data_IF_463061933949
#
_entry.id   IF_463061933949
#
_cell.length_a   1.000
_cell.length_b   1.000
_cell.length_c   1.000
_cell.angle_alpha   90.00
_cell.angle_beta   90.00
_cell.angle_gamma   90.00
#
_symmetry.space_group_name_H-M   'P 1'
#
loop_
_entity.id
_entity.type
_entity.pdbx_description
1 polymer ?
#
# COMPACT_ATOMS: atom_id res chain seq x y z
N UNK A 1 -44.32 -51.57 2.01
CA UNK A 1 -44.06 -50.39 2.93
C UNK A 1 -43.78 -49.18 1.84
N UNK A 2 -44.42 -48.03 2.02
CA UNK A 2 -44.49 -46.87 1.38
C UNK A 2 -43.19 -46.36 1.40
N UNK A 3 -42.56 -45.78 0.03
CA UNK A 3 -41.24 -45.23 -0.45
C UNK A 3 -41.54 -43.61 0.66
N UNK A 4 -40.78 -43.12 1.36
CA UNK A 4 -40.97 -42.12 1.83
C UNK A 4 -40.76 -40.96 0.73
N UNK A 5 -41.50 -39.67 1.21
CA UNK A 5 -41.68 -38.97 0.08
C UNK A 5 -40.52 -37.73 0.30
N UNK A 6 -39.72 -37.86 -0.92
CA UNK A 6 -38.31 -36.63 -0.55
C UNK A 6 -38.88 -35.47 -0.81
N UNK A 7 -38.27 -34.75 -0.16
CA UNK A 7 -38.27 -33.01 0.07
C UNK A 7 -37.44 -32.41 -0.21
N UNK A 8 -37.12 -31.27 -1.34
CA UNK A 8 -36.18 -30.87 -1.59
C UNK A 8 -36.45 -29.23 -0.81
N UNK A 9 -35.09 -28.80 0.05
CA UNK A 9 -35.53 -27.64 0.34
C UNK A 9 -34.45 -27.06 0.29
N UNK A 10 -34.43 -25.36 -0.02
CA UNK A 10 -33.56 -24.39 -0.30
C UNK A 10 -32.92 -23.90 1.16
N UNK A 11 -31.67 -23.44 0.66
CA UNK A 11 -30.70 -23.34 2.25
C UNK A 11 -29.77 -22.68 2.10
N UNK A 12 -30.32 -21.04 2.23
CA UNK A 12 -29.96 -19.37 2.37
C UNK A 12 -28.34 -19.28 3.66
N UNK A 13 -27.51 -19.69 2.64
CA UNK A 13 -26.20 -19.39 3.90
C UNK A 13 -25.30 -18.25 3.60
N UNK A 14 -24.63 -17.51 3.85
CA UNK A 14 -23.75 -16.57 3.69
C UNK A 14 -22.81 -16.49 2.19
N UNK A 15 -22.68 -17.48 1.97
CA UNK A 15 -21.79 -18.17 0.71
C UNK A 15 -22.79 -18.56 -0.23
N UNK A 16 -24.30 -18.31 -0.65
CA UNK A 16 -24.86 -18.34 -1.41
C UNK A 16 -25.85 -19.53 -0.77
N UNK A 17 -26.71 -20.03 -2.04
CA UNK A 17 -27.98 -20.96 -1.90
C UNK A 17 -27.39 -22.12 -2.50
N UNK A 18 -27.89 -23.26 -1.16
CA UNK A 18 -27.28 -24.78 -1.91
C UNK A 18 -28.78 -25.04 -1.46
N UNK A 19 -29.37 -26.68 -2.55
CA UNK A 19 -30.37 -27.44 -2.12
C UNK A 19 -30.07 -28.72 -1.75
N UNK A 20 -30.96 -28.68 -0.61
CA UNK A 20 -30.59 -29.85 0.01
C UNK A 20 -32.00 -30.89 0.08
N UNK A 21 -31.87 -32.30 -0.59
CA UNK A 21 -33.31 -33.56 -0.56
C UNK A 21 -32.99 -33.96 0.75
N UNK A 22 -34.26 -34.26 1.42
CA UNK A 22 -34.33 -34.77 2.68
C UNK A 22 -35.88 -35.57 2.63
N UNK A 23 -35.88 -36.49 3.53
CA UNK A 23 -37.32 -36.98 3.42
C UNK A 23 -38.01 -36.00 4.75
N UNK A 24 -39.56 -36.11 4.13
CA UNK A 24 -40.91 -35.85 5.02
C UNK A 24 -40.62 -36.43 6.59
N UNK A 25 -40.32 -37.80 6.65
CA UNK A 25 -39.80 -38.22 7.60
C UNK A 25 -38.79 -38.39 8.36
N UNK A 26 -37.91 -37.83 8.06
CA UNK A 26 -36.44 -37.61 8.37
C UNK A 26 -36.97 -36.67 9.86
N UNK A 27 -35.61 -36.74 11.00
CA UNK A 27 -35.36 -36.72 11.97
C UNK A 27 -34.67 -35.02 11.80
N UNK A 28 -35.15 -33.53 12.67
CA UNK A 28 -34.60 -32.19 12.32
C UNK A 28 -32.86 -32.69 12.91
N UNK A 29 -32.26 -33.29 13.57
CA UNK A 29 -31.18 -34.04 13.56
C UNK A 29 -30.52 -33.81 12.17
N UNK A 30 -31.31 -35.22 11.67
CA UNK A 30 -30.30 -35.24 10.07
C UNK A 30 -30.41 -34.19 9.15
N UNK A 31 -31.86 -33.50 9.08
CA UNK A 31 -31.54 -32.23 8.60
C UNK A 31 -30.22 -30.71 8.83
N UNK A 32 -29.64 -31.06 10.38
CA UNK A 32 -28.44 -30.15 10.04
C UNK A 32 -27.40 -31.14 9.89
N UNK A 33 -27.01 -32.17 9.64
CA UNK A 33 -26.17 -33.54 9.46
C UNK A 33 -25.89 -32.92 7.85
N UNK A 34 -27.02 -32.77 7.34
CA UNK A 34 -27.39 -32.79 6.20
C UNK A 34 -26.63 -31.59 5.75
N UNK A 35 -26.91 -30.15 6.20
CA UNK A 35 -26.57 -29.12 5.83
C UNK A 35 -24.68 -28.88 6.08
N UNK A 36 -24.84 -29.13 7.33
CA UNK A 36 -22.76 -29.05 7.60
C UNK A 36 -22.00 -29.62 6.42
N UNK A 37 -23.01 -31.37 5.82
CA UNK A 37 -22.14 -31.70 5.01
C UNK A 37 -22.08 -31.41 3.57
N UNK A 38 -23.25 -30.30 3.48
CA UNK A 38 -23.41 -30.00 2.02
C UNK A 38 -22.76 -28.71 2.00
N UNK A 39 -22.74 -27.70 3.16
CA UNK A 39 -21.34 -26.42 3.02
C UNK A 39 -20.40 -26.94 3.82
N UNK A 40 -19.85 -27.74 3.72
CA UNK A 40 -18.54 -28.23 3.56
C UNK A 40 -17.79 -27.41 5.22
N UNK A 41 -19.20 -27.69 6.42
CA UNK A 41 -18.82 -26.36 7.70
C UNK A 41 -17.90 -26.75 8.49
N UNK A 42 -17.01 -26.29 9.15
CA UNK A 42 -16.21 -25.86 10.25
C UNK A 42 -16.89 -26.51 11.58
N UNK A 43 -18.40 -26.48 11.80
CA UNK A 43 -18.82 -26.96 13.15
C UNK A 43 -20.33 -26.45 13.08
N UNK A 44 -20.68 -27.68 14.11
CA UNK A 44 -22.30 -27.59 13.95
C UNK A 44 -22.84 -26.37 14.93
N UNK A 45 -22.10 -25.30 15.10
CA UNK A 45 -22.62 -23.33 15.58
C UNK A 45 -23.50 -23.19 14.77
N UNK A 46 -24.31 -23.25 14.37
CA UNK A 46 -25.15 -22.56 13.58
C UNK A 46 -26.69 -22.78 13.71
N UNK A 47 -27.42 -22.26 13.49
CA UNK A 47 -28.87 -21.99 13.64
C UNK A 47 -29.69 -22.32 12.35
N UNK A 48 -30.77 -22.49 12.67
CA UNK A 48 -31.52 -22.81 11.30
C UNK A 48 -32.88 -22.13 11.36
N UNK A 49 -33.11 -21.12 10.42
CA UNK A 49 -34.96 -20.19 10.65
C UNK A 49 -35.33 -20.37 9.63
N UNK A 50 -37.18 -20.47 9.75
CA UNK A 50 -38.18 -20.31 8.50
C UNK A 50 -37.96 -18.73 7.55
N UNK A 51 -37.47 -17.90 8.44
CA UNK A 51 -37.49 -16.68 7.92
C UNK A 51 -36.30 -15.72 7.91
N UNK A 52 -36.14 -14.82 6.96
CA UNK A 52 -35.01 -14.13 6.80
C UNK A 52 -34.59 -13.07 7.97
N UNK A 53 -35.55 -12.97 8.49
CA UNK A 53 -35.55 -11.92 9.48
C UNK A 53 -35.05 -12.68 11.04
N UNK A 54 -34.71 -14.06 11.05
CA UNK A 54 -34.28 -14.70 12.29
C UNK A 54 -35.54 -15.01 13.25
N UNK A 55 -36.66 -15.27 12.41
CA UNK A 55 -37.76 -15.74 13.13
C UNK A 55 -38.28 -17.09 12.71
N UNK A 56 -38.57 -17.94 13.54
CA UNK A 56 -38.80 -19.25 13.53
C UNK A 56 -38.26 -20.39 13.46
N UNK A 57 -37.02 -20.76 13.79
CA UNK A 57 -35.86 -21.32 14.37
C UNK A 57 -36.46 -22.85 14.35
N UNK A 58 -35.73 -23.51 13.53
CA UNK A 58 -35.99 -25.00 13.55
C UNK A 58 -35.12 -25.75 14.71
N UNK A 59 -35.21 -25.87 15.76
CA UNK A 59 -34.76 -26.75 16.88
C UNK A 59 -34.18 -28.11 16.29
N UNK A 60 -32.97 -28.51 16.38
CA UNK A 60 -32.59 -29.59 16.62
C UNK A 60 -33.30 -30.72 17.25
N UNK A 61 -32.99 -32.17 16.92
CA UNK A 61 -34.00 -32.79 17.75
C UNK A 61 -33.98 -34.27 16.86
N UNK A 62 -33.87 -35.46 17.56
CA UNK A 62 -33.92 -36.89 17.44
C UNK A 62 -35.48 -37.28 17.31
N UNK A 63 -36.29 -36.39 17.94
CA UNK A 63 -37.90 -37.22 17.92
C UNK A 63 -38.98 -36.30 17.30
N UNK A 64 -38.27 -35.11 16.36
CA UNK A 64 -39.32 -33.93 16.00
C UNK A 64 -38.86 -34.31 14.56
N UNK A 65 -39.76 -34.26 13.22
CA UNK A 65 -39.60 -35.14 12.15
C UNK A 65 -39.33 -33.39 11.19
N UNK A 66 -38.83 -33.30 9.81
CA UNK A 66 -39.61 -32.82 8.97
C UNK A 66 -40.46 -32.36 8.68
N UNK A 67 -41.26 -32.60 8.65
CA UNK A 67 -42.54 -32.30 8.46
C UNK A 67 -43.43 -31.99 9.95
N UNK A 68 -43.01 -32.22 10.69
CA UNK A 68 -43.51 -31.66 12.17
C UNK A 68 -42.48 -30.51 12.25
N UNK A 69 -41.43 -29.97 11.72
CA UNK A 69 -41.21 -28.51 11.99
C UNK A 69 -41.96 -27.53 11.25
N UNK A 70 -42.96 -28.62 10.53
CA UNK A 70 -43.61 -27.69 9.25
C UNK A 70 -42.88 -27.63 7.99
N UNK A 71 -42.19 -28.07 7.69
CA UNK A 71 -41.27 -27.46 6.07
C UNK A 71 -41.60 -28.65 4.86
N UNK A 72 -42.30 -28.04 3.79
CA UNK A 72 -42.98 -28.72 2.55
C UNK A 72 -41.36 -28.28 1.29
N UNK A 73 -41.68 -29.82 0.23
CA UNK A 73 -41.05 -29.25 -0.78
C UNK A 73 -40.95 -27.88 -1.12
N UNK A 74 -39.65 -27.04 -1.40
CA UNK A 74 -39.12 -26.36 -2.17
C UNK A 74 -39.19 -24.56 -1.10
N UNK A 75 -39.78 -25.04 0.07
CA UNK A 75 -39.42 -23.92 1.57
C UNK A 75 -37.96 -23.92 1.17
N UNK A 76 -37.88 -22.19 1.58
CA UNK A 76 -36.62 -21.48 1.76
C UNK A 76 -36.56 -21.93 3.57
N UNK A 77 -34.79 -21.98 4.15
CA UNK A 77 -34.61 -21.62 5.15
C UNK A 77 -33.45 -21.43 5.46
N UNK A 78 -32.96 -20.54 6.23
CA UNK A 78 -31.21 -19.54 6.80
C UNK A 78 -30.46 -20.04 7.17
N UNK A 79 -29.54 -20.34 7.18
CA UNK A 79 -28.63 -20.71 8.07
C UNK A 79 -28.02 -19.45 8.61
N UNK A 80 -27.72 -19.48 10.01
CA UNK A 80 -26.73 -18.36 10.29
C UNK A 80 -25.75 -18.91 11.74
N UNK A 81 -24.74 -18.31 12.00
CA UNK A 81 -24.03 -18.59 12.70
C UNK A 81 -24.23 -18.15 14.43
N UNK A 82 -24.23 -19.21 14.98
CA UNK A 82 -24.68 -18.77 16.31
C UNK A 82 -23.01 -18.03 17.54
N UNK A 83 -23.45 -17.25 17.50
CA UNK A 83 -22.45 -16.14 18.81
C UNK A 83 -21.37 -15.77 17.61
N UNK A 84 -21.40 -15.45 16.76
CA UNK A 84 -20.25 -14.99 15.46
C UNK A 84 -19.14 -16.13 15.50
N UNK A 85 -19.63 -17.73 15.50
CA UNK A 85 -18.60 -19.01 15.16
C UNK A 85 -18.54 -19.08 14.14
N UNK A 86 -17.10 -19.08 13.41
CA UNK A 86 -16.58 -18.91 12.22
C UNK A 86 -16.93 -20.18 11.54
N UNK A 87 -18.16 -20.59 11.04
CA UNK A 87 -18.67 -21.63 10.43
C UNK A 87 -17.82 -22.81 8.99
N UNK A 88 -17.22 -21.67 8.37
CA UNK A 88 -16.42 -21.93 6.92
C UNK A 88 -14.79 -22.19 7.16
N UNK A 89 -14.15 -22.99 7.02
CA UNK A 89 -12.71 -23.53 7.19
C UNK A 89 -11.93 -21.94 6.74
N UNK A 90 -11.43 -21.29 7.88
CA UNK A 90 -10.32 -20.17 7.80
C UNK A 90 -9.06 -20.44 8.01
N UNK A 91 -8.60 -19.76 6.60
CA UNK A 91 -6.66 -20.21 7.12
C UNK A 91 -6.37 -18.85 8.29
N UNK A 92 -6.32 -18.94 9.46
CA UNK A 92 -5.38 -18.27 11.38
C UNK A 92 -4.29 -17.25 10.54
N UNK A 93 -4.40 -16.19 11.64
CA UNK A 93 -5.27 -15.86 12.35
C UNK A 93 -4.45 -14.48 13.16
N UNK A 94 -4.07 -13.93 14.29
CA UNK A 94 -4.83 -13.55 15.32
C UNK A 94 -4.53 -11.90 16.03
N UNK A 95 -5.05 -11.48 17.09
CA UNK A 95 -6.10 -11.45 17.54
C UNK A 95 -7.01 -10.19 18.40
N UNK A 96 -7.19 -9.79 19.41
CA UNK A 96 -7.97 -9.05 20.42
C UNK A 96 -7.76 -9.10 21.40
N UNK A 97 -8.63 -8.47 22.53
CA UNK A 97 -9.53 -7.10 22.38
C UNK A 97 -9.58 -6.23 23.58
N UNK A 98 -10.44 -5.34 23.93
CA UNK A 98 -10.76 -4.83 24.79
C UNK A 98 -10.30 -2.85 25.11
N UNK A 99 -11.76 -2.15 25.49
CA UNK A 99 -13.00 -2.36 25.98
C UNK A 99 -13.77 -1.20 26.35
N UNK A 100 -15.10 -0.87 25.82
CA UNK A 100 -16.06 -0.37 26.54
C UNK A 100 -16.02 1.01 26.65
N UNK A 101 -17.27 2.45 26.80
CA UNK A 101 -17.29 3.52 26.80
C UNK A 101 -18.15 4.41 27.85
N UNK A 102 -18.43 5.14 27.99
CA UNK A 102 -19.82 5.93 28.66
C UNK A 102 -19.94 7.53 27.84
N UNK A 103 -21.85 7.29 28.43
CA UNK A 103 -22.31 8.29 28.06
C UNK A 103 -22.63 9.65 29.00
N UNK A 104 -23.07 11.06 28.14
CA UNK A 104 -24.17 12.01 29.08
C UNK A 104 -23.93 13.21 27.84
N UNK A 105 -24.81 13.85 27.47
CA UNK A 105 -26.03 14.86 27.99
C UNK A 105 -25.77 16.14 28.31
N UNK A 106 -26.32 16.88 28.20
CA UNK A 106 -27.36 17.64 27.12
C UNK A 106 -27.58 19.09 27.11
N UNK A 107 -27.33 20.03 26.75
CA UNK A 107 -27.85 21.48 25.71
C UNK A 107 -27.19 22.67 27.25
N UNK A 108 -28.20 23.83 27.20
CA UNK A 108 -28.50 24.62 26.05
C UNK A 108 -27.82 26.18 26.02
N UNK A 109 -28.69 26.90 25.25
CA UNK A 109 -28.71 28.02 25.78
C UNK A 109 -27.33 29.10 25.23
N UNK A 110 -27.08 30.69 24.47
CA UNK A 110 -28.36 31.61 23.83
C UNK A 110 -28.02 32.45 22.97
N UNK A 111 -28.42 32.59 21.83
CA UNK A 111 -28.29 33.60 21.27
C UNK A 111 -28.70 33.84 19.60
N UNK A 112 -29.13 34.51 19.10
CA UNK A 112 -29.89 34.75 17.79
C UNK A 112 -29.72 36.14 17.06
N UNK A 113 -28.44 36.04 15.99
CA UNK A 113 -28.82 37.44 15.22
C UNK A 113 -29.14 37.10 13.95
N UNK A 114 -29.62 37.40 12.88
CA UNK A 114 -29.92 37.49 11.43
C UNK A 114 -28.56 37.49 10.80
N UNK A 115 -28.19 37.40 10.00
CA UNK A 115 -27.24 38.06 8.80
C UNK A 115 -27.08 36.88 8.04
N UNK A 116 -27.76 36.94 6.76
CA UNK A 116 -27.88 36.30 5.13
C UNK A 116 -26.46 36.28 4.71
N UNK A 117 -25.14 35.25 4.27
CA UNK A 117 -24.60 35.44 3.43
C UNK A 117 -24.93 34.68 1.92
N UNK A 118 -24.86 35.33 1.09
CA UNK A 118 -25.31 34.91 0.24
C UNK A 118 -24.15 33.69 -0.64
N UNK A 119 -24.93 32.83 -1.90
CA UNK A 119 -23.63 31.53 -1.46
C UNK A 119 -22.83 32.01 -2.62
N UNK A 120 -21.58 31.98 -1.61
CA UNK A 120 -20.20 31.30 -2.51
C UNK A 120 -19.49 30.36 -1.85
N UNK A 121 -19.52 29.30 -2.70
CA UNK A 121 -19.25 27.92 -1.83
C UNK A 121 -17.02 27.79 -2.03
N UNK A 122 -16.79 28.65 -1.27
CA UNK A 122 -15.09 28.95 -1.03
C UNK A 122 -15.07 27.68 -0.49
N UNK A 123 -14.73 26.44 -1.62
CA UNK A 123 -14.01 25.63 -1.06
C UNK A 123 -12.66 26.16 -0.23
N UNK A 124 -12.68 26.08 0.52
CA UNK A 124 -11.21 25.75 1.73
C UNK A 124 -10.53 24.39 1.50
N UNK A 125 -9.67 24.38 0.54
CA UNK A 125 -8.84 23.27 0.73
C UNK A 125 -7.92 23.55 1.80
N UNK A 126 -8.10 22.49 2.86
CA UNK A 126 -7.36 21.92 3.90
C UNK A 126 -6.17 21.88 3.22
N UNK A 127 -5.36 22.83 3.36
CA UNK A 127 -3.87 22.90 2.56
C UNK A 127 -3.37 22.24 3.15
N UNK A 128 -2.32 21.09 3.34
CA UNK A 128 -2.16 20.20 4.26
C UNK A 128 -1.01 20.52 5.09
N UNK A 129 -1.05 21.06 6.45
CA UNK A 129 -0.04 22.06 6.96
C UNK A 129 0.85 21.22 7.17
N UNK A 130 1.53 20.34 6.84
CA UNK A 130 2.64 19.05 6.38
C UNK A 130 3.52 19.93 5.94
N UNK A 131 4.88 20.04 7.15
CA UNK A 131 6.24 20.15 7.06
C UNK A 131 6.94 19.43 5.65
N UNK A 132 7.05 20.15 4.25
CA UNK A 132 7.48 19.55 3.34
C UNK A 132 8.97 19.61 3.64
N UNK A 133 10.37 18.42 2.92
CA UNK A 133 11.73 18.62 3.58
C UNK A 133 12.30 19.47 2.62
N UNK A 134 13.24 20.18 3.24
CA UNK A 134 14.06 21.43 2.76
C UNK A 134 14.70 21.22 1.53
N UNK A 135 14.62 20.15 0.90
CA UNK A 135 15.05 20.07 -0.37
C UNK A 135 14.12 19.92 -1.94
N UNK A 136 12.63 19.69 -1.21
CA UNK A 136 11.56 19.93 -1.54
C UNK A 136 11.15 21.30 -1.93
N UNK A 137 11.27 22.29 -0.53
CA UNK A 137 10.99 23.56 -0.44
C UNK A 137 11.82 24.35 -1.00
N UNK A 138 12.76 23.85 -1.52
CA UNK A 138 14.32 24.84 -2.08
C UNK A 138 13.83 24.27 -4.30
N UNK A 139 13.19 22.93 -4.33
CA UNK A 139 13.12 22.76 -5.44
C UNK A 139 11.90 23.43 -6.34
N UNK A 140 10.63 23.48 -4.79
CA UNK A 140 9.59 24.14 -5.47
C UNK A 140 9.66 25.41 -6.00
N UNK A 141 11.00 26.78 -5.75
CA UNK A 141 11.61 27.73 -5.90
C UNK A 141 11.71 28.04 -7.53
N UNK A 142 12.54 26.57 -7.69
CA UNK A 142 13.33 26.57 -9.07
C UNK A 142 12.32 26.33 -10.11
N UNK A 143 12.65 27.61 -11.64
CA UNK A 143 11.44 27.12 -12.43
C UNK A 143 11.84 25.51 -13.51
N UNK A 144 12.93 25.15 -13.41
CA UNK A 144 13.39 23.81 -13.69
C UNK A 144 13.79 24.15 -15.54
N UNK A 145 13.58 25.02 -15.68
CA UNK A 145 14.24 25.37 -17.03
C UNK A 145 15.53 25.18 -17.87
N UNK A 146 15.96 23.85 -18.55
CA UNK A 146 16.99 23.72 -18.98
C UNK A 146 17.07 24.40 -20.47
N UNK A 147 18.18 25.43 -19.94
CA UNK A 147 18.91 26.62 -20.82
C UNK A 147 19.67 26.02 -22.39
N UNK A 148 19.34 26.38 -23.42
CA UNK A 148 19.87 25.59 -24.78
C UNK A 148 20.82 26.70 -24.60
N UNK A 149 22.06 26.32 -25.66
CA UNK A 149 22.58 27.06 -26.22
C UNK A 149 22.09 27.59 -27.66
N UNK A 150 22.45 28.62 -28.50
CA UNK A 150 22.24 29.11 -29.68
C UNK A 150 23.03 28.34 -30.38
N UNK A 151 21.68 27.89 -31.77
CA UNK A 151 22.08 26.80 -32.79
C UNK A 151 22.15 27.84 -33.73
N UNK A 152 23.61 27.63 -34.35
CA UNK A 152 24.17 28.41 -35.52
C UNK A 152 24.09 28.45 -36.69
N UNK A 153 23.13 27.18 -36.64
CA UNK A 153 22.24 27.16 -38.39
C UNK A 153 20.98 27.78 -38.30
N UNK A 154 20.53 27.47 -36.81
CA UNK A 154 18.62 27.95 -36.60
C UNK A 154 18.48 28.81 -35.84
N UNK A 155 19.30 29.44 -35.25
CA UNK A 155 19.29 30.79 -34.77
C UNK A 155 19.35 31.95 -35.44
N UNK A 156 18.67 32.75 -36.40
CA UNK A 156 18.19 34.10 -36.84
C UNK A 156 18.05 34.70 -36.18
N UNK A 157 19.25 35.23 -34.97
CA UNK A 157 18.69 36.29 -34.18
C UNK A 157 19.47 37.28 -33.30
N UNK A 158 19.83 37.96 -33.01
CA UNK A 158 20.65 38.36 -32.30
C UNK A 158 20.83 37.60 -31.10
N UNK A 159 21.88 38.52 -29.89
CA UNK A 159 22.46 37.25 -28.69
C UNK A 159 21.22 37.69 -27.76
N UNK A 160 20.79 38.76 -27.78
CA UNK A 160 19.73 39.08 -26.66
C UNK A 160 18.30 38.84 -26.81
N UNK A 161 18.08 38.04 -27.81
CA UNK A 161 16.78 37.75 -28.48
C UNK A 161 16.96 35.91 -28.69
N UNK A 162 15.79 35.27 -28.29
CA UNK A 162 15.49 34.23 -28.27
C UNK A 162 14.29 33.17 -29.21
N UNK A 163 14.60 32.24 -29.89
CA UNK A 163 13.69 31.48 -30.65
C UNK A 163 13.44 29.95 -30.46
N UNK A 164 12.40 29.32 -31.33
CA UNK A 164 12.19 28.12 -30.61
C UNK A 164 13.50 27.00 -30.87
N UNK A 165 14.48 27.36 -31.24
CA UNK A 165 15.42 26.37 -31.34
C UNK A 165 16.54 26.71 -30.16
N UNK A 166 16.62 27.87 -29.32
CA UNK A 166 17.25 28.41 -28.18
C UNK A 166 16.55 28.85 -26.82
N UNK A 167 15.06 29.00 -26.87
CA UNK A 167 14.61 29.13 -25.80
C UNK A 167 14.53 28.03 -24.91
N UNK A 168 14.50 28.44 -23.50
CA UNK A 168 14.73 27.00 -22.71
C UNK A 168 13.49 26.14 -22.37
N UNK A 169 13.60 24.81 -22.34
CA UNK A 169 13.12 23.70 -22.38
C UNK A 169 12.02 23.32 -21.16
N UNK A 170 11.07 23.37 -20.76
CA UNK A 170 10.73 22.97 -20.28
C UNK A 170 11.43 21.75 -19.18
N UNK A 171 11.32 21.42 -18.24
CA UNK A 171 11.85 20.52 -17.07
C UNK A 171 11.58 18.68 -17.47
N UNK A 172 10.18 18.30 -18.19
CA UNK A 172 9.45 17.55 -18.34
C UNK A 172 9.91 17.18 -20.14
N UNK A 173 10.51 18.17 -20.92
CA UNK A 173 10.74 17.92 -22.35
C UNK A 173 11.51 16.43 -22.62
N UNK A 174 10.73 15.29 -23.69
CA UNK A 174 10.57 14.23 -23.34
C UNK A 174 11.64 13.93 -24.84
N UNK A 175 12.03 15.00 -25.24
CA UNK A 175 13.17 14.76 -26.03
C UNK A 175 14.87 14.78 -25.99
N UNK A 176 15.10 15.93 -24.86
CA UNK A 176 16.29 16.73 -23.92
C UNK A 176 16.29 15.38 -22.85
N UNK A 177 15.21 14.76 -22.28
CA UNK A 177 15.42 13.48 -21.76
C UNK A 177 16.07 12.25 -22.22
N UNK A 178 15.28 12.20 -23.32
CA UNK A 178 16.24 10.46 -23.95
C UNK A 178 17.60 11.07 -24.87
N UNK A 179 17.81 12.17 -25.17
CA UNK A 179 19.15 12.54 -25.10
C UNK A 179 19.90 12.36 -24.31
N UNK A 180 19.84 12.72 -23.29
CA UNK A 180 20.41 12.75 -21.33
C UNK A 180 20.31 10.88 -20.93
N UNK A 181 19.70 10.19 -21.59
CA UNK A 181 19.78 8.78 -20.99
C UNK A 181 18.53 8.84 -20.09
N UNK A 182 17.87 9.68 -19.88
CA UNK A 182 17.10 9.92 -18.18
C UNK A 182 15.77 9.19 -18.24
N UNK A 183 15.74 8.31 -17.68
CA UNK A 183 14.66 6.97 -18.04
C UNK A 183 13.45 7.26 -17.41
N UNK A 184 13.20 8.10 -16.09
CA UNK A 184 12.52 8.43 -15.88
C UNK A 184 12.39 10.00 -15.44
N UNK A 185 11.26 10.68 -15.32
CA UNK A 185 11.06 12.02 -14.91
C UNK A 185 11.79 11.89 -13.27
N UNK A 186 12.08 12.92 -12.53
CA UNK A 186 12.00 13.64 -11.18
C UNK A 186 10.69 13.62 -11.06
N UNK A 187 10.19 13.26 -9.50
CA UNK A 187 9.16 13.66 -8.80
C UNK A 187 8.83 15.35 -8.94
N UNK A 188 9.60 16.24 -8.86
CA UNK A 188 9.37 17.60 -9.10
C UNK A 188 9.45 18.06 -10.70
N UNK A 189 9.92 17.82 -11.49
CA UNK A 189 9.62 17.66 -13.10
C UNK A 189 8.12 16.93 -13.63
N UNK A 190 8.10 15.92 -12.89
CA UNK A 190 6.28 15.25 -13.24
C UNK A 190 5.27 16.72 -12.37
N UNK A 191 5.90 16.60 -11.27
CA UNK A 191 4.86 17.94 -10.32
C UNK A 191 4.27 19.34 -11.62
N UNK A 192 5.89 19.83 -12.08
CA UNK A 192 5.43 20.51 -13.17
C UNK A 192 5.05 20.10 -14.36
N UNK A 193 4.91 18.89 -14.66
CA UNK A 193 4.16 18.58 -15.56
C UNK A 193 2.80 18.35 -15.81
N UNK A 194 2.11 18.21 -13.97
CA UNK A 194 0.99 18.65 -13.48
C UNK A 194 0.28 19.86 -13.55
N UNK A 195 1.62 20.37 -13.30
CA UNK A 195 0.86 22.21 -12.82
C UNK A 195 1.11 23.19 -14.09
N UNK A 196 1.69 22.83 -15.09
CA UNK A 196 1.61 23.40 -16.19
C UNK A 196 0.82 23.84 -17.02
N UNK A 197 -0.41 23.45 -17.13
CA UNK A 197 -1.77 23.62 -17.55
C UNK A 197 -2.57 24.61 -17.38
N UNK A 198 -3.76 25.28 -17.95
CA UNK A 198 -4.40 26.78 -17.74
C UNK A 198 -4.45 26.69 -15.97
N UNK A 199 -4.87 25.77 -15.12
CA UNK A 199 -5.83 25.53 -14.09
C UNK A 199 -4.48 26.53 -13.14
N UNK A 200 -3.08 26.24 -13.51
CA UNK A 200 -1.87 26.05 -12.63
C UNK A 200 -1.66 25.00 -11.48
N UNK A 201 -2.45 24.09 -11.42
CA UNK A 201 -2.02 23.46 -10.50
C UNK A 201 -3.05 23.36 -9.60
N UNK A 202 -4.23 24.56 -9.60
CA UNK A 202 -5.48 24.56 -8.88
C UNK A 202 -6.67 23.14 -8.41
N UNK A 203 -6.26 21.92 -9.37
CA UNK A 203 -7.39 21.28 -9.09
C UNK A 203 -6.01 20.07 -8.70
N UNK A 204 -4.84 20.02 -8.90
CA UNK A 204 -3.85 18.65 -8.60
C UNK A 204 -4.02 18.28 -7.23
N UNK A 205 -5.06 17.43 -6.95
CA UNK A 205 -5.02 16.61 -5.72
C UNK A 205 -4.06 14.97 -6.31
N UNK A 206 -3.13 14.98 -6.25
CA UNK A 206 -2.29 13.93 -5.28
C UNK A 206 -3.05 12.90 -4.52
N UNK A 207 -3.02 11.57 -4.49
CA UNK A 207 -3.44 10.46 -3.85
C UNK A 207 -2.95 9.11 -4.27
N UNK A 208 -2.40 8.38 -3.19
CA UNK A 208 -1.69 7.41 -3.13
C UNK A 208 -2.91 5.94 -3.75
N UNK A 209 -2.63 4.76 -4.24
CA UNK A 209 -3.68 3.94 -5.03
C UNK A 209 -3.41 3.14 -3.50
N UNK A 210 -5.10 3.66 -2.87
CA UNK A 210 -5.56 2.64 -2.28
C UNK A 210 -6.36 1.35 -1.78
N UNK A 211 -5.55 0.58 -2.45
CA UNK A 211 -6.50 -0.95 -2.40
C UNK A 211 -7.50 -1.63 -1.04
N UNK A 212 -7.52 -0.76 -0.22
CA UNK A 212 -8.08 -0.77 0.88
C UNK A 212 -9.83 -0.74 0.76
N UNK A 213 -11.13 -1.41 1.24
CA UNK A 213 -12.33 -1.24 1.59
C UNK A 213 -12.71 0.41 2.00
N UNK A 214 -13.52 0.80 1.39
CA UNK A 214 -13.34 2.88 1.35
C UNK A 214 -14.44 2.36 3.10
N UNK A 215 -14.24 2.69 4.47
CA UNK A 215 -14.79 3.19 5.34
C UNK A 215 -15.96 4.10 5.04
N UNK A 216 -17.09 3.82 5.94
CA UNK A 216 -18.12 4.88 6.47
C UNK A 216 -18.96 4.58 4.93
N UNK A 217 -19.31 3.35 4.09
CA UNK A 217 -20.62 2.99 3.55
C UNK A 217 -21.56 3.00 4.67
N UNK A 218 -22.85 3.90 3.91
CA UNK A 218 -23.94 4.12 4.71
C UNK A 218 -24.66 2.67 4.01
N UNK A 219 -24.56 2.38 2.94
CA UNK A 219 -25.46 1.25 2.37
C UNK A 219 -25.62 -0.07 2.65
N UNK A 220 -24.95 -0.59 4.21
CA UNK A 220 -24.84 -1.81 4.18
C UNK A 220 -23.71 -2.10 5.53
N UNK A 221 -23.77 -2.77 6.61
CA UNK A 221 -23.26 -2.90 7.66
C UNK A 221 -21.51 -2.81 7.47
N UNK A 222 -21.21 -2.21 8.74
CA UNK A 222 -19.22 -2.34 7.96
C UNK A 222 -18.54 -3.65 7.80
N UNK A 223 -17.83 -3.69 6.70
CA UNK A 223 -16.43 -4.85 6.89
C UNK A 223 -16.46 -5.74 8.00
N UNK A 224 -16.24 -6.43 8.16
CA UNK A 224 -16.54 -7.88 7.17
C UNK A 224 -18.01 -7.81 7.07
N UNK A 225 -18.80 -7.35 7.51
CA UNK A 225 -20.67 -8.09 7.75
C UNK A 225 -21.41 -7.12 6.54
N UNK A 226 -20.17 -6.60 5.20
CA UNK A 226 -21.33 -6.25 4.02
C UNK A 226 -20.01 -5.33 3.07
N UNK A 227 -20.19 -5.47 1.91
CA UNK A 227 -19.37 -4.77 1.03
C UNK A 227 -20.53 -4.43 -0.33
N UNK A 228 -20.17 -3.36 -0.77
CA UNK A 228 -21.20 -2.93 -2.02
C UNK A 228 -20.05 -2.07 -3.25
N UNK A 229 -20.19 -2.23 -4.40
CA UNK A 229 -19.44 -1.59 -5.69
C UNK A 229 -18.82 -0.23 -4.95
N UNK A 230 -19.73 0.77 -4.40
CA UNK A 230 -19.18 2.05 -3.88
C UNK A 230 -18.07 1.94 -3.12
N UNK A 231 -17.97 0.74 -2.33
CA UNK A 231 -16.72 0.75 -1.35
C UNK A 231 -15.70 -0.13 -1.38
N UNK A 232 -16.10 -1.13 -2.19
CA UNK A 232 -14.72 -1.93 -2.78
C UNK A 232 -14.01 -1.28 -3.49
N UNK A 233 -12.52 -1.47 -3.46
CA UNK A 233 -11.49 -0.82 -4.35
C UNK A 233 -11.87 -0.95 -5.94
N UNK A 234 -11.51 0.00 -6.61
CA UNK A 234 -11.30 -0.82 -8.33
C UNK A 234 -10.63 -1.88 -8.46
N UNK A 235 -10.50 -2.41 -9.43
CA UNK A 235 -9.60 -3.21 -10.09
C UNK A 235 -8.48 -2.37 -10.41
N UNK A 236 -7.13 -2.77 -10.55
CA UNK A 236 -5.83 -1.87 -10.79
C UNK A 236 -5.41 -2.33 -11.78
N UNK A 237 -5.02 -1.16 -12.83
CA UNK A 237 -4.41 -1.73 -14.02
C UNK A 237 -2.54 -1.62 -13.44
N UNK A 238 -1.44 -2.03 -13.76
CA UNK A 238 -0.23 -2.26 -12.76
C UNK A 238 0.56 -0.94 -14.39
N UNK A 239 0.37 0.20 -14.38
CA UNK A 239 1.53 0.81 -15.63
C UNK A 239 2.97 1.11 -15.12
N UNK A 240 3.68 1.29 -16.10
CA UNK A 240 5.21 1.06 -16.16
C UNK A 240 4.94 3.46 -15.23
N UNK A 241 5.44 3.48 -13.99
CA UNK A 241 5.44 4.66 -13.68
C UNK A 241 6.55 5.42 -14.15
N UNK A 242 6.40 6.83 -14.46
CA UNK A 242 6.77 7.72 -15.46
C UNK A 242 8.06 8.67 -14.87
N UNK A 243 7.35 8.85 -13.52
CA UNK A 243 8.94 9.47 -12.17
C UNK A 243 9.39 8.60 -11.16
N UNK A 244 10.25 9.26 -10.44
CA UNK A 244 10.53 8.26 -9.27
C UNK A 244 11.12 9.70 -8.50
N UNK A 245 11.02 9.64 -6.87
CA UNK A 245 11.07 10.18 -5.76
C UNK A 245 12.51 10.44 -5.56
N UNK A 246 12.90 10.25 -6.27
CA UNK A 246 15.11 10.32 -5.71
C UNK A 246 15.34 9.53 -7.17
N UNK A 247 16.30 10.37 -8.11
CA UNK A 247 17.27 10.13 -8.81
C UNK A 247 18.27 9.39 -9.01
N UNK A 248 18.94 9.88 -7.51
CA UNK A 248 20.52 9.46 -7.66
C UNK A 248 20.47 8.94 -6.16
N UNK A 249 21.61 7.75 -5.81
CA UNK A 249 22.30 7.54 -4.78
C UNK A 249 23.48 7.87 -4.82
N UNK A 250 24.11 8.70 -4.07
CA UNK A 250 25.37 8.71 -3.46
C UNK A 250 26.12 7.97 -2.46
N UNK A 251 27.31 7.73 -1.55
CA UNK A 251 27.70 7.57 -0.72
C UNK A 251 29.17 8.48 -0.44
N UNK A 252 28.81 9.27 0.41
CA UNK A 252 29.77 9.94 0.87
C UNK A 252 31.37 9.80 0.79
N UNK A 253 31.75 8.66 1.35
CA UNK A 253 32.77 7.63 1.15
C UNK A 253 32.79 6.34 0.66
N UNK A 254 33.62 5.83 -0.32
CA UNK A 254 34.13 4.79 -0.63
C UNK A 254 34.06 3.53 0.41
N UNK A 255 34.70 3.82 1.81
CA UNK A 255 34.87 3.17 3.17
C UNK A 255 33.54 2.68 3.64
N UNK A 256 32.67 3.14 3.40
CA UNK A 256 30.83 2.98 4.12
C UNK A 256 30.73 1.62 3.31
N UNK A 257 30.95 1.42 2.21
CA UNK A 257 30.45 0.08 1.65
C UNK A 257 31.74 -0.69 1.67
N UNK A 258 33.20 -0.42 1.61
CA UNK A 258 34.06 -1.46 1.76
C UNK A 258 33.70 -2.03 3.22
N UNK A 259 33.37 -1.02 4.71
CA UNK A 259 33.29 -1.42 5.84
C UNK A 259 31.95 -2.44 5.76
N UNK A 260 31.08 -2.30 5.29
CA UNK A 260 29.59 -2.92 5.06
C UNK A 260 29.99 -4.45 4.72
N UNK A 261 30.93 -4.55 3.59
CA UNK A 261 31.20 -5.57 2.79
C UNK A 261 32.21 -6.26 3.28
N UNK A 262 33.05 -6.32 4.39
CA UNK A 262 34.01 -6.54 4.77
C UNK A 262 33.54 -7.68 6.00
N UNK A 263 32.09 -7.90 6.41
CA UNK A 263 31.38 -8.59 6.97
C UNK A 263 31.00 -10.11 6.25
N UNK A 264 30.56 -9.58 4.51
CA UNK A 264 30.40 -11.07 4.40
C UNK A 264 32.01 -11.53 3.58
N UNK A 265 32.84 -10.53 3.36
CA UNK A 265 34.35 -11.48 2.70
C UNK A 265 34.83 -11.82 4.01
N UNK A 266 34.15 -11.80 5.63
CA UNK A 266 34.38 -12.44 6.21
C UNK A 266 34.11 -13.84 6.80
N UNK A 267 32.70 -13.22 6.75
CA UNK A 267 32.07 -14.67 6.84
C UNK A 267 31.29 -15.53 5.77
N UNK A 268 31.20 -15.32 4.33
CA UNK A 268 30.45 -16.00 3.81
C UNK A 268 28.83 -15.44 3.77
N UNK A 269 28.45 -14.67 4.57
CA UNK A 269 27.16 -14.87 4.64
C UNK A 269 26.34 -12.89 4.27
N UNK A 270 25.53 -13.50 4.39
CA UNK A 270 24.80 -11.99 3.19
C UNK A 270 24.52 -10.63 4.34
N UNK A 271 24.02 -9.59 3.92
CA UNK A 271 23.67 -8.58 5.13
C UNK A 271 22.82 -7.52 4.75
N UNK A 272 22.11 -6.68 5.48
CA UNK A 272 21.42 -5.99 5.51
C UNK A 272 21.62 -4.29 6.66
N UNK A 273 21.77 -3.34 6.07
CA UNK A 273 21.99 -1.68 6.74
C UNK A 273 20.98 -0.92 6.13
N UNK A 274 20.79 0.17 7.19
CA UNK A 274 20.25 0.90 6.88
C UNK A 274 20.88 2.03 6.75
N UNK A 275 20.31 2.93 5.61
CA UNK A 275 21.27 4.08 5.02
C UNK A 275 21.12 5.28 5.50
N UNK A 276 21.59 6.10 6.81
CA UNK A 276 21.86 7.33 7.06
C UNK A 276 22.36 8.32 6.63
N UNK A 277 21.85 9.66 6.33
CA UNK A 277 21.97 10.95 5.43
C UNK A 277 21.19 11.70 5.30
N UNK A 278 21.42 12.00 3.92
CA UNK A 278 20.02 13.94 3.64
C UNK A 278 19.81 13.51 2.18
N UNK A 279 19.08 14.65 1.83
CA UNK A 279 18.57 14.96 0.61
C UNK A 279 18.79 15.88 0.12
N UNK A 280 19.14 16.09 -1.47
CA UNK A 280 19.97 17.10 -1.85
C UNK A 280 19.64 17.37 -3.10
N UNK A 281 19.93 18.37 -3.79
CA UNK A 281 19.12 18.62 -5.41
C UNK A 281 20.28 18.09 -6.67
N UNK A 282 20.24 17.24 -6.63
CA UNK A 282 21.15 16.59 -8.33
C UNK A 282 20.32 17.73 -9.24
N UNK A 283 21.67 17.93 -9.76
CA UNK A 283 21.66 18.84 -10.94
C UNK A 283 22.00 18.09 -12.69
N UNK A 284 21.90 17.08 -12.60
CA UNK A 284 22.08 15.84 -13.91
C UNK A 284 20.80 15.67 -14.16
N UNK A 285 19.73 15.96 -13.14
CA UNK A 285 18.76 15.48 -13.89
C UNK A 285 17.58 16.91 -13.77
N UNK A 286 16.78 17.53 -14.29
CA UNK A 286 15.77 18.89 -14.25
C UNK A 286 14.68 18.42 -12.87
N UNK A 287 15.12 19.13 -12.23
CA UNK A 287 14.99 18.89 -10.20
C UNK A 287 15.21 18.02 -10.00
N UNK A 288 15.97 17.33 -10.15
CA UNK A 288 16.28 16.07 -9.47
C UNK A 288 16.55 16.22 -7.93
N UNK A 289 16.57 15.04 -7.09
CA UNK A 289 16.80 14.73 -6.00
C UNK A 289 18.15 13.41 -5.88
N UNK A 290 19.22 13.82 -5.10
CA UNK A 290 20.04 13.00 -4.54
C UNK A 290 19.86 12.57 -2.73
N UNK A 291 19.83 11.00 -3.14
CA UNK A 291 20.11 10.68 -1.36
C UNK A 291 21.73 10.81 -1.40
N UNK A 292 22.03 11.58 -0.23
CA UNK A 292 23.13 11.41 0.09
C UNK A 292 23.96 10.57 1.21
N UNK A 293 24.41 9.22 1.25
CA UNK A 293 24.50 8.30 2.64
C UNK A 293 25.93 9.04 2.97
N UNK A 294 25.89 9.17 4.05
CA UNK A 294 26.75 9.34 5.18
C UNK A 294 27.11 8.41 6.23
N UNK A 295 26.79 7.21 6.47
CA UNK A 295 26.20 6.18 7.28
C UNK A 295 25.65 4.97 6.91
N UNK A 296 26.05 4.00 7.05
CA UNK A 296 25.69 2.45 6.96
C UNK A 296 25.16 2.05 8.34
N UNK A 297 23.90 1.99 8.96
CA UNK A 297 23.80 0.91 10.61
C UNK A 297 23.85 -0.23 10.42
N UNK A 298 24.35 -1.28 10.46
CA UNK A 298 23.41 -2.56 10.88
C UNK A 298 22.74 -3.04 12.01
N UNK A 299 21.37 -2.80 11.57
CA UNK A 299 20.59 -3.37 12.92
C UNK A 299 20.99 -5.00 13.32
N UNK A 300 20.05 -5.50 14.61
CA UNK A 300 20.36 -6.89 14.80
C UNK A 300 19.57 -7.56 14.11
N UNK A 301 20.41 -8.33 13.30
CA UNK A 301 19.77 -9.68 12.44
C UNK A 301 20.37 -10.55 12.29
N UNK A 302 19.68 -12.33 11.85
CA UNK A 302 20.46 -13.29 11.54
C UNK A 302 20.31 -13.36 10.16
N UNK A 303 21.78 -13.78 10.23
CA UNK A 303 22.66 -13.79 8.54
C UNK A 303 22.89 -14.98 8.02
N UNK A 304 22.26 -15.51 6.86
CA UNK A 304 22.49 -16.68 6.49
C UNK A 304 23.62 -16.78 5.18
N UNK A 305 23.66 -17.78 4.19
CA UNK A 305 24.06 -17.24 2.84
C UNK A 305 23.54 -16.98 1.58
N UNK A 306 22.15 -17.30 1.66
CA UNK A 306 21.00 -17.45 1.42
C UNK A 306 19.63 -16.21 1.71
N UNK A 307 19.95 -16.20 2.96
CA UNK A 307 18.55 -15.52 3.40
C UNK A 307 19.18 -14.37 4.48
N UNK A 308 18.53 -13.82 5.30
CA UNK A 308 18.86 -12.62 6.28
C UNK A 308 17.19 -12.12 6.87
N UNK A 309 17.27 -12.48 7.93
CA UNK A 309 16.12 -11.78 8.94
C UNK A 309 16.58 -10.98 9.96
N UNK A 310 15.95 -9.62 9.86
CA UNK A 310 15.87 -8.70 11.01
C UNK A 310 15.12 -9.42 11.76
N UNK A 311 16.23 -8.67 13.11
CA UNK A 311 15.65 -8.95 14.52
C UNK A 311 14.67 -7.32 14.99
N UNK A 312 14.14 -7.28 16.28
CA UNK A 312 14.04 -6.27 17.01
C UNK A 312 15.10 -5.57 17.18
N UNK A 313 15.31 -4.17 17.16
CA UNK A 313 16.37 -3.84 17.64
C UNK A 313 15.84 -2.32 19.05
N UNK A 314 16.08 -3.07 19.68
CA UNK A 314 16.33 -2.01 21.06
C UNK A 314 17.13 -0.91 21.23
N UNK A 315 18.02 -0.47 20.20
CA UNK A 315 18.45 0.41 20.09
C UNK A 315 18.00 1.65 18.87
N UNK A 316 16.50 1.21 18.12
CA UNK A 316 16.65 2.09 16.83
C UNK A 316 15.96 3.40 17.39
N UNK A 317 15.50 3.84 18.92
CA UNK A 317 15.16 4.96 18.98
C UNK A 317 15.98 5.69 19.23
N UNK A 318 17.37 5.65 19.95
CA UNK A 318 18.43 6.06 20.11
C UNK A 318 19.64 6.57 19.16
N UNK A 319 19.45 5.74 18.03
CA UNK A 319 20.55 5.81 16.57
C UNK A 319 19.23 6.76 15.87
N UNK A 320 18.21 6.78 15.78
CA UNK A 320 17.13 7.38 15.39
C UNK A 320 17.30 9.07 15.79
N UNK A 321 17.06 9.20 17.32
CA UNK A 321 17.50 10.62 18.21
C UNK A 321 18.96 10.85 17.77
N UNK A 322 19.62 10.09 17.28
CA UNK A 322 21.10 10.81 16.80
C UNK A 322 21.31 11.30 15.98
N UNK A 323 21.21 10.85 15.26
CA UNK A 323 21.04 10.98 13.40
C UNK A 323 20.54 12.18 13.37
N UNK A 324 19.29 12.22 13.91
CA UNK A 324 18.07 13.23 14.13
C UNK A 324 19.02 14.95 14.67
N UNK A 325 19.61 14.51 15.59
CA UNK A 325 20.71 15.26 16.98
C UNK A 325 22.08 15.60 15.20
N UNK A 326 22.20 15.00 14.74
CA UNK A 326 23.31 14.88 13.69
C UNK A 326 22.74 15.63 12.15
N UNK A 327 21.22 16.30 12.02
CA UNK A 327 20.90 16.56 11.13
C UNK A 327 20.64 15.84 10.09
N UNK A 328 20.73 14.42 10.24
CA UNK A 328 20.76 13.17 9.11
C UNK A 328 19.60 12.39 9.63
N UNK A 329 18.62 11.47 8.56
CA UNK A 329 17.51 10.89 8.54
C UNK A 329 17.81 9.43 8.09
N UNK A 330 17.01 8.57 8.37
CA UNK A 330 16.85 7.76 7.71
C UNK A 330 16.51 7.68 6.07
N UNK A 331 17.84 7.75 5.24
CA UNK A 331 17.47 7.61 3.92
C UNK A 331 16.78 6.40 2.82
N UNK A 332 17.02 5.10 3.17
CA UNK A 332 16.78 4.14 2.51
C UNK A 332 17.48 2.71 3.40
N UNK A 333 17.78 1.91 2.62
CA UNK A 333 18.23 0.75 2.73
C UNK A 333 19.09 -0.36 1.78
N UNK A 334 19.89 -1.05 2.41
CA UNK A 334 21.06 -1.87 1.63
C UNK A 334 21.07 -2.97 2.06
N UNK A 335 21.33 -3.90 0.35
CA UNK A 335 21.36 -5.61 1.29
C UNK A 335 22.67 -5.87 0.05
N UNK A 336 23.16 -6.81 0.40
CA UNK A 336 24.18 -7.99 -0.16
C UNK A 336 23.15 -9.08 -0.61
N UNK A 337 23.51 -9.41 -2.22
CA UNK A 337 23.15 -10.77 -2.52
C UNK A 337 24.55 -11.00 -3.56
N UNK A 338 25.57 -11.40 -3.02
CA UNK A 338 26.99 -11.94 -3.27
C UNK A 338 27.26 -13.39 -2.91
N UNK A 339 27.62 -13.99 -3.98
CA UNK A 339 28.09 -15.44 -4.06
C UNK A 339 29.76 -15.19 -4.75
N UNK A 340 30.65 -15.79 -4.13
CA UNK A 340 32.33 -15.84 -4.82
C UNK A 340 32.04 -16.97 -5.64
N UNK A 341 32.75 -15.84 -7.18
CA UNK A 341 33.00 -17.39 -8.14
C UNK A 341 34.31 -17.53 -8.04
N UNK A 342 35.03 -16.51 -8.10
CA UNK A 342 36.74 -17.14 -8.00
C UNK A 342 37.52 -15.97 -6.42
N UNK A 343 37.81 -17.12 -5.52
CA UNK A 343 38.17 -16.27 -4.21
C UNK A 343 39.26 -15.55 -4.18
N UNK A 344 40.34 -16.30 -5.26
CA UNK A 344 41.77 -15.79 -5.37
C UNK A 344 41.79 -14.31 -6.13
N UNK A 345 40.66 -13.82 -7.17
CA UNK A 345 40.45 -12.92 -7.66
C UNK A 345 39.86 -12.20 -7.27
N UNK A 346 38.63 -12.66 -6.22
CA UNK A 346 37.58 -11.54 -5.54
C UNK A 346 36.51 -11.17 -6.61
N UNK A 347 36.30 -12.03 -7.25
CA UNK A 347 35.18 -12.12 -8.28
C UNK A 347 33.46 -12.53 -7.79
N UNK A 348 32.49 -12.30 -7.97
CA UNK A 348 31.37 -12.57 -7.38
C UNK A 348 30.94 -12.93 -8.53
N UNK A 349 29.80 -13.75 -8.43
CA UNK A 349 28.72 -14.33 -9.96
C UNK A 349 27.78 -13.10 -10.01
N UNK A 350 27.24 -12.70 -11.37
CA UNK A 350 26.60 -11.86 -11.96
C UNK A 350 25.14 -12.29 -11.92
N UNK A 351 24.39 -12.46 -10.47
CA UNK A 351 23.11 -13.35 -10.82
C UNK A 351 22.21 -12.57 -11.34
N UNK A 352 22.20 -11.36 -11.38
CA UNK A 352 21.00 -10.51 -11.35
C UNK A 352 20.77 -9.44 -12.53
N UNK A 353 20.48 -10.36 -13.49
CA UNK A 353 20.50 -9.86 -14.96
C UNK A 353 18.75 -10.35 -15.81
N UNK A 354 19.31 -9.73 -17.10
CA UNK A 354 17.95 -9.72 -17.59
C UNK A 354 17.14 -11.19 -18.21
N UNK A 355 17.70 -12.10 -18.10
CA UNK A 355 17.32 -13.55 -18.12
C UNK A 355 17.22 -14.13 -16.70
N UNK A 356 17.07 -13.41 -15.58
CA UNK A 356 17.21 -14.02 -14.41
C UNK A 356 15.96 -12.77 -13.57
N UNK A 357 16.27 -11.71 -12.80
CA UNK A 357 15.94 -10.96 -11.93
C UNK A 357 16.75 -10.03 -11.61
N UNK A 358 16.14 -8.75 -11.40
CA UNK A 358 17.08 -7.50 -10.62
C UNK A 358 16.62 -7.05 -9.24
N UNK A 359 14.96 -7.58 -8.59
CA UNK A 359 15.01 -7.76 -7.19
C UNK A 359 14.09 -9.02 -7.52
N UNK A 360 13.91 -9.50 -6.30
CA UNK A 360 12.62 -10.86 -5.68
C UNK A 360 11.74 -9.90 -5.15
N UNK A 361 10.57 -11.11 -5.12
CA UNK A 361 9.41 -10.68 -4.73
C UNK A 361 9.37 -10.01 -3.43
N UNK A 362 10.09 -10.90 -2.58
CA UNK A 362 9.65 -10.21 -0.83
C UNK A 362 10.99 -9.35 -0.89
N UNK A 363 12.17 -8.92 -1.77
CA UNK A 363 12.39 -7.53 -1.72
C UNK A 363 11.65 -6.67 -1.86
N UNK A 364 10.89 -6.69 -3.12
CA UNK A 364 9.90 -5.92 -3.69
C UNK A 364 8.59 -5.54 -2.56
N UNK A 365 8.35 -6.76 -1.70
CA UNK A 365 7.53 -6.12 -0.38
C UNK A 365 8.67 -5.77 0.93
N UNK A 366 9.80 -6.21 1.15
CA UNK A 366 10.01 -5.23 2.20
C UNK A 366 10.41 -3.64 1.57
N UNK A 367 10.75 -3.63 0.39
CA UNK A 367 11.09 -2.47 -0.19
C UNK A 367 9.43 -1.61 0.42
N UNK A 368 8.63 -2.13 -0.08
CA UNK A 368 7.37 -1.81 -0.14
C UNK A 368 6.88 -1.43 0.82
N UNK A 369 7.09 -2.31 2.39
CA UNK A 369 6.61 -2.15 3.44
C UNK A 369 7.86 -0.86 4.04
N UNK A 370 9.04 -0.80 3.95
CA UNK A 370 10.06 0.43 4.11
C UNK A 370 9.21 1.68 3.78
N UNK A 371 8.47 1.59 2.62
CA UNK A 371 8.47 3.09 1.98
C UNK A 371 6.80 3.42 2.72
N UNK A 372 5.98 2.10 3.11
CA UNK A 372 5.11 2.69 3.72
C UNK A 372 5.77 3.18 5.01
N UNK A 373 6.34 2.90 5.57
CA UNK A 373 6.79 2.98 7.11
C UNK A 373 7.72 4.96 6.96
N UNK A 374 7.95 5.00 5.66
CA UNK A 374 8.66 6.66 5.35
C UNK A 374 7.97 7.30 4.18
N UNK A 375 6.25 7.55 4.56
CA UNK A 375 6.08 8.39 3.53
C UNK A 375 6.45 9.70 3.68
N UNK A 376 6.76 10.43 2.12
CA UNK A 376 6.90 11.50 1.72
C UNK A 376 5.94 12.71 1.91
N UNK A 377 6.42 13.67 2.78
CA UNK A 377 5.75 15.01 2.50
C UNK A 377 4.99 15.78 1.47
N UNK A 378 3.96 15.62 0.88
CA UNK A 378 3.59 16.50 0.12
C UNK A 378 2.49 17.68 0.15
N UNK A 379 2.53 18.78 -0.16
CA UNK A 379 1.27 19.78 0.30
C UNK A 379 0.20 19.36 -1.21
N UNK A 380 0.91 18.91 -2.22
CA UNK A 380 -0.38 18.72 -3.41
C UNK A 380 -1.16 17.13 -3.38
N UNK A 381 -0.48 16.46 -1.76
CA UNK A 381 -1.66 15.49 -1.72
C UNK A 381 -2.63 15.59 -0.45
N UNK A 382 -4.16 14.80 -0.85
CA UNK A 382 -5.16 14.76 -0.49
C UNK A 382 -4.93 14.71 1.34
N UNK A 383 -3.54 14.02 1.15
CA UNK A 383 -3.74 12.62 3.04
C UNK A 383 -2.48 13.92 3.13
N UNK A 384 -1.83 14.74 2.70
CA UNK A 384 -0.49 15.55 3.12
C UNK A 384 0.56 14.60 3.01
N UNK A 385 0.84 13.60 2.46
CA UNK A 385 1.90 13.11 2.10
C UNK A 385 1.41 12.22 0.69
N UNK A 386 2.41 11.62 -0.22
CA UNK A 386 2.59 11.18 -1.33
C UNK A 386 3.90 10.22 -1.52
N UNK A 387 3.66 8.86 -2.05
CA UNK A 387 5.03 7.92 -1.99
C UNK A 387 5.83 8.32 -0.73
N UNK A 388 6.86 8.15 -1.47
CA UNK A 388 8.20 7.64 -0.43
C UNK A 388 9.72 8.58 -1.12
N UNK A 389 10.62 9.05 -0.53
CA UNK A 389 11.98 8.76 -0.93
C UNK A 389 12.75 7.85 -0.95
N UNK A 390 12.49 6.55 0.75
CA UNK A 390 13.16 5.94 0.79
C UNK A 390 13.24 5.05 -0.02
N UNK A 391 15.08 4.52 -0.31
CA UNK A 391 15.60 4.10 -1.58
C UNK A 391 15.95 2.63 -1.17
N UNK A 392 16.27 1.44 -2.21
CA UNK A 392 16.69 0.55 -1.92
C UNK A 392 17.78 0.02 -2.58
N UNK A 393 19.28 -0.37 -2.37
CA UNK A 393 20.35 -0.38 -2.76
C UNK A 393 20.54 -2.43 -2.71
N UNK A 394 20.67 -2.85 -3.85
CA UNK A 394 21.38 -4.36 -3.57
C UNK A 394 22.73 -4.26 -4.37
N UNK A 395 23.58 -4.56 -3.36
CA UNK A 395 25.09 -5.05 -3.95
C UNK A 395 24.94 -6.60 -4.24
N UNK A 396 25.41 -6.87 -6.01
CA UNK A 396 26.00 -8.06 -6.36
C UNK A 396 26.54 -7.65 -7.74
N UNK A 397 26.92 -8.90 -7.96
CA UNK A 397 28.16 -9.02 -9.39
C UNK A 397 27.50 -8.50 -10.26
N UNK A 398 28.34 -8.28 -11.28
CA UNK A 398 28.25 -7.93 -12.58
C UNK A 398 29.02 -8.31 -13.79
#
# INVERSE_FOLDING_TARGET
>A
MSKAKAILLRVQSPEGTKRIEVSSSDSTCRLFERVHDTFDLSSFAFALYKERNQKNEIASSKSRTVASAGLRHGDMIYLQPLNGAVLFPTTSSNNTPSGEPVLASTSTSSGISNSRPSSSLSVNSKLSTVKEDPVDLQLSKLDGKVQRKQDPKLCRHNTNSRCVHCSALEPFDEAYLREHNVKHLSFHSYLRKMTSGVDKGKFLALEDISCRIKNGCKDHPPWPKGICSKCQPNAITLNRQVYRHVDNVAFENKDLVERFLNYWRSTGHQRIGFLYGNYEIHNDVPLGIRANVVAIYEPPQESGRDSIRLLRDDKEELVEDLARSLGLRRVGWIFTDLIPEDVQKGTVKHLRHINSHFLSSEECIMAGHFQNLHPNPCKYASGGYFGSKFVTVCVTGK
#
